data_IF_855954176897
#
_entry.id   IF_855954176897
#
_cell.length_a   1.000
_cell.length_b   1.000
_cell.length_c   1.000
_cell.angle_alpha   90.00
_cell.angle_beta   90.00
_cell.angle_gamma   90.00
#
_symmetry.space_group_name_H-M   'P 1'
#
loop_
_entity.id
_entity.type
_entity.pdbx_description
1 polymer ?
#
# COMPACT_ATOMS: atom_id res chain seq x y z
N UNK A 1 25.30 8.33 32.18
CA UNK A 1 23.40 8.92 31.88
C UNK A 1 23.50 9.22 30.16
N UNK A 2 22.94 8.34 29.87
CA UNK A 2 23.24 8.29 28.39
C UNK A 2 21.70 9.10 27.37
N UNK A 3 22.11 10.07 26.80
CA UNK A 3 20.95 11.41 25.97
C UNK A 3 19.95 10.69 25.94
N UNK A 4 18.71 10.38 26.58
CA UNK A 4 17.38 10.34 25.79
C UNK A 4 17.40 10.13 24.35
N UNK A 5 17.16 9.30 23.64
CA UNK A 5 16.77 9.44 22.25
C UNK A 5 15.44 10.62 22.20
N UNK A 6 15.70 11.62 20.99
CA UNK A 6 14.23 12.51 20.79
C UNK A 6 13.26 11.84 20.53
N UNK A 7 11.98 12.81 20.97
CA UNK A 7 10.81 11.87 20.88
C UNK A 7 10.05 11.83 19.42
N UNK A 8 10.57 12.48 18.58
CA UNK A 8 10.08 11.84 17.42
C UNK A 8 11.06 10.56 16.77
N UNK A 9 12.06 10.23 17.59
CA UNK A 9 12.84 9.20 16.88
C UNK A 9 11.94 7.79 17.70
N UNK A 10 11.46 8.04 19.01
CA UNK A 10 10.36 7.40 19.58
C UNK A 10 9.31 7.14 18.54
N UNK A 11 8.29 8.22 18.09
CA UNK A 11 7.00 8.13 17.19
C UNK A 11 7.37 7.33 16.02
N UNK A 12 8.76 8.06 15.20
CA UNK A 12 9.20 6.69 14.37
C UNK A 12 9.21 5.42 14.53
N UNK A 13 9.69 4.99 15.40
CA UNK A 13 10.30 4.13 16.32
C UNK A 13 8.73 3.40 16.67
N UNK A 14 7.75 3.82 16.65
CA UNK A 14 6.19 3.42 17.20
C UNK A 14 5.50 2.86 15.97
N UNK A 15 6.21 4.15 14.95
CA UNK A 15 4.96 3.28 13.58
C UNK A 15 5.53 2.66 13.12
N UNK A 16 7.03 2.25 13.02
CA UNK A 16 8.10 1.14 12.49
C UNK A 16 7.97 -0.35 13.35
N UNK A 17 7.44 -0.43 14.19
CA UNK A 17 7.16 -0.71 15.32
C UNK A 17 5.71 -1.38 15.54
N UNK A 18 4.44 -0.36 14.91
CA UNK A 18 3.57 -1.40 13.72
C UNK A 18 4.16 -2.77 13.55
N UNK A 19 4.16 -3.50 14.18
CA UNK A 19 4.56 -5.33 13.47
C UNK A 19 3.45 -5.83 13.31
N UNK A 20 3.76 -5.03 11.46
CA UNK A 20 2.43 -6.39 10.73
C UNK A 20 2.87 -7.83 11.64
N UNK A 21 1.45 -8.13 12.34
CA UNK A 21 1.61 -9.53 13.05
C UNK A 21 2.35 -10.43 12.32
N UNK A 22 3.41 -10.68 12.66
CA UNK A 22 3.99 -11.98 12.29
C UNK A 22 3.52 -12.96 11.96
N UNK A 23 3.12 -12.99 10.64
CA UNK A 23 2.51 -14.20 9.94
C UNK A 23 3.01 -16.03 10.53
N UNK A 24 2.71 -16.36 11.27
CA UNK A 24 3.23 -17.44 12.08
C UNK A 24 3.81 -18.18 10.87
N UNK A 25 5.14 -18.35 10.92
CA UNK A 25 6.14 -19.28 10.31
C UNK A 25 7.61 -18.59 9.73
N UNK A 26 7.83 -17.40 10.67
CA UNK A 26 9.52 -17.51 10.57
C UNK A 26 10.80 -17.79 11.38
N UNK A 27 10.49 -19.14 11.64
CA UNK A 27 11.40 -20.09 12.09
C UNK A 27 11.56 -21.08 11.52
N UNK A 28 12.24 -21.30 10.78
CA UNK A 28 12.80 -22.98 9.88
C UNK A 28 13.15 -23.83 11.02
N UNK A 29 13.20 -23.94 12.30
CA UNK A 29 13.63 -24.54 13.04
C UNK A 29 12.07 -25.37 14.08
N UNK A 30 11.26 -25.15 13.73
CA UNK A 30 9.87 -25.13 14.66
C UNK A 30 9.02 -25.78 13.76
N UNK A 31 9.20 -26.20 12.50
CA UNK A 31 8.10 -26.58 11.55
C UNK A 31 7.66 -28.08 11.67
N UNK A 32 8.74 -28.72 12.15
CA UNK A 32 8.69 -30.11 12.39
C UNK A 32 8.56 -30.87 14.12
N UNK A 33 8.21 -29.82 15.32
CA UNK A 33 7.73 -29.79 16.29
C UNK A 33 6.31 -29.97 16.51
N UNK A 34 5.82 -30.82 16.18
CA UNK A 34 4.70 -31.39 16.53
C UNK A 34 4.21 -31.59 18.31
N UNK A 35 3.61 -30.30 18.56
CA UNK A 35 3.16 -30.04 19.56
C UNK A 35 1.74 -29.89 19.44
N UNK A 36 1.34 -31.27 20.15
CA UNK A 36 -0.23 -31.60 20.22
C UNK A 36 -0.73 -29.82 20.95
N UNK A 37 -1.35 -29.19 20.23
CA UNK A 37 -1.35 -28.10 20.80
C UNK A 37 -3.16 -28.25 20.77
N UNK A 38 -3.58 -27.28 22.41
CA UNK A 38 -4.88 -27.30 22.20
C UNK A 38 -5.67 -26.46 20.48
N UNK A 39 -6.60 -26.65 21.08
CA UNK A 39 -7.78 -26.25 19.19
C UNK A 39 -8.15 -25.04 19.85
N UNK A 40 -8.00 -23.64 18.82
CA UNK A 40 -7.57 -22.38 18.35
C UNK A 40 -9.13 -21.80 18.69
N UNK A 41 -9.37 -20.78 19.66
CA UNK A 41 -10.97 -20.12 19.39
C UNK A 41 -11.01 -19.71 18.12
N UNK A 42 -12.10 -20.69 17.13
CA UNK A 42 -12.35 -20.40 15.82
C UNK A 42 -12.43 -21.89 15.21
N UNK A 43 -11.89 -22.61 16.09
CA UNK A 43 -12.35 -24.12 14.63
C UNK A 43 -13.70 -24.40 15.43
N UNK A 44 -14.66 -23.80 14.46
CA UNK A 44 -15.85 -24.50 14.37
C UNK A 44 -15.36 -26.26 14.17
N UNK A 45 -16.06 -27.10 14.86
CA UNK A 45 -15.74 -28.66 14.31
C UNK A 45 -16.51 -28.52 12.72
N UNK A 46 -15.93 -28.22 11.64
CA UNK A 46 -16.08 -28.81 10.38
C UNK A 46 -16.83 -29.86 10.34
N UNK A 47 -18.29 -30.11 9.91
CA UNK A 47 -19.00 -31.01 9.43
C UNK A 47 -18.17 -32.41 9.33
N UNK A 48 -18.34 -33.79 8.93
CA UNK A 48 -17.54 -34.98 8.32
C UNK A 48 -18.05 -34.47 7.12
N UNK A 49 -18.44 -33.96 6.36
CA UNK A 49 -18.96 -33.97 5.24
C UNK A 49 -18.25 -32.91 4.78
N UNK A 50 -17.76 -31.68 5.16
CA UNK A 50 -17.02 -30.79 4.52
C UNK A 50 -15.53 -30.61 5.54
N UNK A 51 -15.26 -32.08 5.81
CA UNK A 51 -13.56 -32.55 6.76
C UNK A 51 -13.66 -33.40 4.75
N UNK A 52 -14.23 -33.84 4.69
CA UNK A 52 -14.18 -34.79 3.51
C UNK A 52 -14.23 -33.93 1.83
N UNK A 53 -15.07 -32.88 1.53
CA UNK A 53 -15.16 -32.09 0.91
C UNK A 53 -13.54 -31.62 0.52
N UNK A 54 -13.12 -30.64 2.14
CA UNK A 54 -11.52 -30.30 2.17
C UNK A 54 -10.63 -30.77 1.79
N UNK A 55 -10.35 -32.30 2.22
CA UNK A 55 -9.62 -33.04 1.65
C UNK A 55 -9.68 -33.89 0.26
N UNK A 56 -11.16 -33.77 -0.31
CA UNK A 56 -10.86 -34.07 -1.58
C UNK A 56 -10.82 -32.66 -2.82
N UNK A 57 -10.47 -31.71 -2.15
CA UNK A 57 -10.44 -30.38 -2.79
C UNK A 57 -8.71 -30.45 -2.62
N UNK A 58 -7.76 -30.86 -1.37
CA UNK A 58 -6.55 -30.73 -1.14
C UNK A 58 -6.00 -31.43 -2.05
N UNK A 59 -6.75 -32.81 -2.36
CA UNK A 59 -6.00 -33.90 -3.10
C UNK A 59 -5.89 -33.47 -4.75
N UNK A 60 -7.14 -32.76 -5.22
CA UNK A 60 -7.31 -32.25 -6.62
C UNK A 60 -5.89 -31.36 -6.60
N UNK A 61 -5.83 -30.81 -5.86
CA UNK A 61 -4.87 -29.46 -5.93
C UNK A 61 -3.37 -30.29 -5.94
N UNK A 62 -3.14 -30.88 -5.24
CA UNK A 62 -1.89 -31.70 -5.20
C UNK A 62 -1.67 -32.20 -6.23
N UNK A 63 -2.51 -32.96 -7.09
CA UNK A 63 -2.92 -33.98 -8.55
C UNK A 63 -2.22 -32.90 -9.53
N UNK A 64 -3.09 -31.87 -9.13
CA UNK A 64 -3.14 -30.73 -10.67
C UNK A 64 -1.30 -29.74 -10.47
N UNK A 65 -0.83 -29.99 -9.37
CA UNK A 65 0.40 -29.00 -9.29
C UNK A 65 1.30 -30.09 -9.90
N UNK A 66 1.13 -31.54 -9.45
CA UNK A 66 1.91 -32.66 -9.71
C UNK A 66 2.30 -32.46 -11.46
N UNK A 67 1.05 -32.74 -11.70
CA UNK A 67 0.99 -32.47 -13.38
C UNK A 67 1.31 -31.18 -14.52
N UNK A 68 1.25 -30.26 -13.67
CA UNK A 68 1.64 -28.81 -14.46
C UNK A 68 3.29 -28.61 -14.46
N UNK A 69 3.16 -27.95 -15.96
CA UNK A 69 4.00 -26.97 -16.00
C UNK A 69 4.97 -26.21 -15.07
N UNK A 70 6.16 -25.82 -14.82
CA UNK A 70 6.58 -24.81 -13.90
C UNK A 70 5.80 -23.53 -14.24
N UNK A 71 5.53 -23.01 -15.27
CA UNK A 71 4.80 -21.79 -15.65
C UNK A 71 3.47 -21.84 -14.98
N UNK A 72 2.46 -22.89 -14.76
CA UNK A 72 0.98 -23.15 -14.62
C UNK A 72 1.54 -23.47 -13.02
N UNK A 73 2.49 -24.28 -12.56
CA UNK A 73 2.61 -24.04 -11.40
C UNK A 73 2.83 -22.63 -10.65
N UNK A 74 3.36 -21.90 -10.92
CA UNK A 74 3.77 -20.91 -10.06
C UNK A 74 2.06 -20.21 -9.98
N UNK A 75 1.72 -20.21 -11.65
CA UNK A 75 -0.10 -19.82 -11.41
C UNK A 75 -0.58 -20.22 -10.18
N UNK A 76 -0.56 -22.08 -10.21
CA UNK A 76 -1.66 -22.44 -9.23
C UNK A 76 -1.36 -22.07 -7.99
N UNK A 77 0.28 -21.95 -7.57
CA UNK A 77 0.70 -21.80 -6.36
C UNK A 77 0.22 -20.47 -6.18
N UNK A 78 0.42 -19.63 -6.92
CA UNK A 78 -0.29 -17.71 -6.33
C UNK A 78 -1.70 -17.65 -6.22
N UNK A 79 -2.49 -18.17 -7.25
CA UNK A 79 -4.19 -18.27 -6.91
C UNK A 79 -4.25 -18.99 -5.61
N UNK A 80 -3.69 -19.82 -5.25
CA UNK A 80 -3.77 -20.65 -4.20
C UNK A 80 -3.32 -20.71 -2.90
N UNK A 81 -2.24 -19.45 -2.93
CA UNK A 81 -1.64 -19.21 -1.66
C UNK A 81 -1.96 -19.66 -0.62
N UNK A 82 -3.20 -19.27 0.25
CA UNK A 82 -4.19 -19.30 1.10
C UNK A 82 -4.29 -21.02 1.61
N UNK A 83 -4.08 -22.02 -0.06
CA UNK A 83 -4.58 -23.20 0.27
C UNK A 83 -3.39 -23.65 1.05
N UNK A 84 -1.91 -23.31 1.22
CA UNK A 84 -0.91 -24.11 1.23
C UNK A 84 -0.41 -23.74 2.85
N UNK A 85 -0.95 -24.55 3.76
CA UNK A 85 -1.34 -24.81 5.29
C UNK A 85 -0.72 -25.69 5.75
N UNK A 86 -0.61 -26.31 6.57
CA UNK A 86 -0.46 -27.04 7.60
C UNK A 86 -0.88 -28.36 6.87
N UNK A 87 -2.19 -28.38 6.96
CA UNK A 87 -3.27 -29.62 6.65
C UNK A 87 -2.82 -29.63 4.98
N UNK A 88 -2.63 -29.11 3.98
CA UNK A 88 -1.61 -29.40 2.76
C UNK A 88 -0.81 -30.34 2.95
N UNK A 89 0.62 -29.59 3.42
CA UNK A 89 1.65 -30.49 3.78
C UNK A 89 1.53 -31.73 4.58
N UNK A 90 0.67 -32.02 5.53
CA UNK A 90 0.28 -33.33 6.29
C UNK A 90 -0.43 -34.00 5.26
N UNK A 91 -1.40 -33.93 4.45
CA UNK A 91 -1.94 -34.64 3.40
C UNK A 91 -0.82 -35.30 2.34
N UNK A 92 -0.07 -34.50 1.79
CA UNK A 92 1.14 -34.85 1.51
C UNK A 92 1.83 -35.90 1.43
N UNK A 93 2.38 -35.98 2.63
CA UNK A 93 3.14 -36.67 3.89
C UNK A 93 2.00 -37.78 4.19
N UNK A 94 0.47 -38.13 4.44
CA UNK A 94 -0.08 -38.98 3.76
C UNK A 94 -0.28 -39.71 3.24
N UNK A 95 -0.39 -39.45 1.64
CA UNK A 95 -0.06 -39.55 0.47
C UNK A 95 0.77 -40.34 0.33
N UNK A 96 2.24 -39.86 0.59
CA UNK A 96 3.34 -40.17 0.71
C UNK A 96 3.82 -41.55 1.15
N UNK A 97 3.16 -41.59 2.21
CA UNK A 97 3.08 -42.73 3.20
C UNK A 97 2.54 -44.03 2.70
N UNK A 98 1.35 -43.81 1.85
CA UNK A 98 0.04 -44.59 1.44
C UNK A 98 0.44 -45.32 0.16
N UNK A 99 1.81 -45.08 -0.45
CA UNK A 99 1.70 -45.48 -1.70
C UNK A 99 3.17 -46.24 -1.50
N UNK A 100 3.21 -47.07 -2.37
CA UNK A 100 4.08 -48.46 -1.98
C UNK A 100 4.82 -48.04 -3.35
N UNK A 101 4.62 -47.09 -4.25
CA UNK A 101 5.60 -47.10 -5.45
C UNK A 101 6.43 -45.75 -5.30
N UNK A 102 7.95 -45.78 -4.94
CA UNK A 102 8.77 -45.47 -5.22
C UNK A 102 9.23 -44.34 -5.75
N UNK A 103 8.60 -44.11 -7.15
CA UNK A 103 8.67 -43.02 -7.82
C UNK A 103 8.25 -42.30 -7.90
N UNK A 104 6.88 -42.44 -7.46
CA UNK A 104 4.80 -41.90 -6.89
C UNK A 104 5.74 -40.73 -5.81
N UNK A 105 6.06 -41.94 -4.48
CA UNK A 105 6.57 -40.78 -3.32
C UNK A 105 7.14 -39.73 -3.65
N UNK A 106 8.83 -39.54 -4.47
CA UNK A 106 9.39 -39.27 -4.78
C UNK A 106 9.06 -38.14 -5.32
N UNK A 107 7.62 -38.28 -6.64
CA UNK A 107 7.06 -36.85 -6.86
C UNK A 107 6.37 -36.00 -6.34
N UNK A 108 5.37 -36.78 -5.24
CA UNK A 108 4.88 -36.01 -4.39
C UNK A 108 5.98 -35.17 -3.38
N UNK A 109 7.06 -35.64 -2.97
CA UNK A 109 8.27 -35.10 -2.17
C UNK A 109 8.82 -33.51 -2.83
N UNK A 110 9.00 -33.82 -4.40
CA UNK A 110 9.60 -32.79 -5.32
C UNK A 110 8.45 -31.51 -5.28
N UNK A 111 7.08 -32.08 -5.40
CA UNK A 111 6.05 -31.20 -5.67
C UNK A 111 5.89 -30.46 -3.55
N UNK A 112 6.02 -31.28 -2.92
CA UNK A 112 6.02 -30.75 -1.70
C UNK A 112 7.24 -29.85 -1.66
N UNK A 113 8.33 -29.90 -1.93
CA UNK A 113 9.39 -28.92 -2.12
C UNK A 113 9.33 -27.67 -2.98
N UNK A 114 8.86 -28.14 -4.28
CA UNK A 114 8.65 -27.18 -5.12
C UNK A 114 7.51 -25.81 -4.74
N UNK A 115 6.52 -26.21 -4.12
CA UNK A 115 5.61 -25.58 -3.45
C UNK A 115 5.81 -24.89 -2.12
N UNK A 116 7.03 -25.44 -1.83
CA UNK A 116 7.73 -24.59 -0.45
C UNK A 116 8.47 -23.53 -1.34
N UNK A 117 9.11 -24.08 -1.91
CA UNK A 117 9.80 -22.99 -2.62
C UNK A 117 8.99 -21.74 -2.54
N UNK A 118 8.30 -21.66 -3.90
CA UNK A 118 7.53 -20.82 -4.78
C UNK A 118 6.60 -20.02 -3.46
N UNK A 119 6.04 -20.32 -2.39
CA UNK A 119 5.21 -19.79 -0.96
C UNK A 119 6.34 -19.35 -0.53
N UNK A 120 7.61 -19.61 -0.11
CA UNK A 120 8.20 -18.74 0.43
C UNK A 120 9.16 -17.59 -0.19
N UNK A 121 9.15 -17.56 -1.32
CA UNK A 121 9.45 -16.49 -2.38
C UNK A 121 8.33 -15.61 -2.98
N UNK A 122 7.26 -15.91 -2.47
CA UNK A 122 5.92 -15.01 -2.76
C UNK A 122 5.73 -14.24 -1.27
N UNK A 123 6.18 -15.29 -0.59
CA UNK A 123 6.14 -14.68 0.53
C UNK A 123 6.81 -13.14 0.83
N UNK A 124 8.51 -13.60 0.70
CA UNK A 124 9.49 -12.60 0.66
C UNK A 124 9.39 -11.47 0.02
N UNK A 125 8.92 -12.10 -1.53
CA UNK A 125 8.97 -10.61 -1.87
C UNK A 125 7.65 -9.99 -1.90
N UNK A 126 6.29 -10.27 -1.53
CA UNK A 126 5.45 -9.45 -0.40
C UNK A 126 6.03 -8.79 0.55
N UNK A 127 6.57 -9.38 1.37
CA UNK A 127 7.41 -8.61 2.48
C UNK A 127 8.28 -7.84 2.22
N UNK A 128 9.27 -7.68 1.61
CA UNK A 128 10.03 -7.39 0.85
C UNK A 128 9.32 -5.83 0.40
N UNK A 129 8.24 -6.04 -0.68
CA UNK A 129 7.62 -4.86 -1.00
C UNK A 129 6.98 -4.14 -0.07
N UNK A 130 6.66 -5.09 0.79
CA UNK A 130 5.89 -4.41 1.60
C UNK A 130 6.61 -2.90 2.96
N UNK A 131 7.91 -4.00 3.44
CA UNK A 131 8.89 -2.89 4.06
C UNK A 131 9.51 -1.95 3.17
N UNK A 132 9.85 -2.29 1.63
CA UNK A 132 10.27 -0.79 0.84
C UNK A 132 8.41 0.33 0.89
N UNK A 133 7.55 0.05 0.65
CA UNK A 133 6.64 1.26 0.30
C UNK A 133 6.44 1.65 2.07
N UNK A 134 6.57 1.19 2.88
CA UNK A 134 6.39 1.61 4.22
C UNK A 134 7.54 2.40 4.88
N UNK A 135 9.00 2.01 4.23
CA UNK A 135 10.38 2.86 4.05
C UNK A 135 10.01 4.29 2.98
N UNK A 136 9.79 4.18 1.92
CA UNK A 136 9.39 5.16 1.26
C UNK A 136 8.60 6.22 1.83
N UNK A 137 7.47 5.78 2.67
CA UNK A 137 6.26 6.17 3.30
C UNK A 137 6.66 7.47 4.52
N UNK A 138 7.85 6.47 5.21
CA UNK A 138 8.62 6.84 5.83
C UNK A 138 9.43 8.22 5.98
N UNK A 139 10.14 8.22 4.99
CA UNK A 139 11.28 9.16 4.23
C UNK A 139 10.81 10.50 3.92
N UNK A 140 9.28 10.20 3.24
CA UNK A 140 8.73 11.78 2.77
C UNK A 140 8.07 12.04 3.82
N UNK A 141 7.60 11.43 4.85
CA UNK A 141 7.07 12.33 6.45
C UNK A 141 7.98 12.57 7.01
N UNK A 142 9.29 11.67 7.27
CA UNK A 142 10.71 12.56 8.12
C UNK A 142 11.46 13.60 7.35
N UNK A 143 11.19 13.72 6.44
CA UNK A 143 11.67 15.64 5.90
C UNK A 143 10.34 16.68 6.33
N UNK A 144 9.23 16.21 6.80
CA UNK A 144 8.45 17.25 7.86
C UNK A 144 8.98 17.67 8.84
N UNK A 145 10.27 16.95 9.71
CA UNK A 145 10.52 16.79 10.88
C UNK A 145 11.43 17.84 10.96
N UNK A 146 11.56 19.08 12.38
CA UNK A 146 12.58 20.26 12.50
C UNK A 146 14.25 19.42 12.07
N UNK A 147 15.24 20.01 11.62
CA UNK A 147 16.30 19.38 10.96
C UNK A 147 17.27 18.80 12.47
N UNK A 148 16.92 20.05 13.25
CA UNK A 148 17.50 20.12 14.81
C UNK A 148 17.30 19.01 15.85
N UNK A 149 16.09 18.86 16.11
CA UNK A 149 15.02 18.14 16.89
C UNK A 149 14.30 16.93 16.71
N UNK A 150 14.21 16.68 15.12
CA UNK A 150 13.82 15.44 14.72
C UNK A 150 12.07 15.83 15.06
N UNK A 151 11.63 16.32 15.92
CA UNK A 151 9.91 17.31 16.13
C UNK A 151 9.39 17.09 15.14
N UNK A 152 7.88 16.71 14.83
CA UNK A 152 7.02 17.38 13.89
C UNK A 152 6.24 18.78 14.83
N UNK A 153 6.34 19.80 13.77
CA UNK A 153 5.55 21.25 14.62
C UNK A 153 4.38 21.11 13.58
N UNK A 154 3.01 21.15 14.16
CA UNK A 154 2.18 21.31 13.06
C UNK A 154 1.15 22.69 13.79
N UNK A 155 1.10 23.68 12.89
CA UNK A 155 0.95 23.39 11.51
C UNK A 155 2.24 23.58 11.08
N UNK A 156 2.62 23.37 9.57
CA UNK A 156 4.12 22.69 8.81
C UNK A 156 4.74 24.13 8.61
N UNK A 157 5.86 24.55 8.61
CA UNK A 157 6.45 25.82 8.07
C UNK A 157 6.68 25.39 6.82
N UNK A 158 7.09 26.55 5.84
CA UNK A 158 6.76 26.79 4.28
C UNK A 158 8.52 25.62 4.24
N UNK A 159 9.66 25.90 4.69
CA UNK A 159 10.88 24.87 4.99
C UNK A 159 10.47 23.68 4.65
N UNK A 160 9.35 22.75 6.12
CA UNK A 160 8.81 21.52 5.80
C UNK A 160 8.60 21.02 4.64
N UNK A 161 7.75 21.75 4.12
CA UNK A 161 6.77 21.54 3.11
C UNK A 161 7.44 21.50 1.54
N UNK A 162 8.23 22.14 1.81
CA UNK A 162 9.15 22.51 0.65
C UNK A 162 10.45 21.06 0.51
N UNK A 163 10.79 20.45 2.03
CA UNK A 163 11.61 19.66 2.04
C UNK A 163 10.56 18.15 1.84
N UNK A 164 9.88 18.36 1.87
CA UNK A 164 8.35 17.09 1.69
C UNK A 164 8.34 17.31 0.29
N UNK A 165 8.06 17.90 -0.43
CA UNK A 165 8.26 18.58 -1.79
C UNK A 165 9.02 18.09 -2.53
N UNK A 166 10.29 17.98 -2.01
CA UNK A 166 11.49 17.62 -2.55
C UNK A 166 11.63 16.14 -2.62
N UNK A 167 11.39 15.85 -1.31
CA UNK A 167 11.60 14.13 -0.83
C UNK A 167 10.19 13.67 -1.69
N UNK A 168 9.45 13.94 -2.13
CA UNK A 168 8.62 13.47 -3.06
C UNK A 168 8.89 13.45 -4.19
N UNK A 169 9.08 14.32 -4.97
CA UNK A 169 9.51 14.24 -6.30
C UNK A 169 10.53 13.31 -6.16
N UNK A 170 11.82 13.10 -5.40
CA UNK A 170 12.74 11.76 -5.17
C UNK A 170 11.82 10.34 -5.32
N UNK A 171 11.37 10.64 -5.03
CA UNK A 171 10.50 9.20 -4.25
C UNK A 171 9.25 8.75 -5.32
N UNK A 172 8.99 9.56 -5.89
CA UNK A 172 7.78 9.98 -6.38
C UNK A 172 7.13 8.13 -7.52
N UNK A 173 8.75 8.06 -8.11
CA UNK A 173 8.45 6.53 -9.02
C UNK A 173 8.47 5.12 -8.04
N UNK A 174 8.77 5.35 -6.81
CA UNK A 174 8.75 4.39 -5.27
C UNK A 174 7.33 4.43 -5.00
N UNK A 175 6.48 5.37 -4.75
CA UNK A 175 5.08 5.12 -4.22
C UNK A 175 4.00 4.80 -5.28
N UNK A 176 3.63 3.43 -4.98
CA UNK A 176 2.85 2.26 -5.61
C UNK A 176 1.41 2.04 -4.87
N UNK A 177 0.72 2.03 -5.10
CA UNK A 177 -0.59 1.53 -4.48
C UNK A 177 -0.70 0.85 -3.04
N UNK A 178 0.64 0.20 -2.49
CA UNK A 178 0.92 -0.60 -1.60
C UNK A 178 1.20 0.69 -0.24
N UNK A 179 2.03 1.43 -0.92
CA UNK A 179 2.55 3.05 -0.35
C UNK A 179 1.41 3.81 0.41
N UNK A 180 0.27 4.06 -0.90
CA UNK A 180 -0.76 4.50 -0.50
C UNK A 180 -1.54 4.12 0.61
N UNK A 181 -1.88 2.27 0.15
CA UNK A 181 -2.73 1.63 1.08
C UNK A 181 -2.12 1.90 2.38
N UNK A 182 -0.41 2.06 3.15
CA UNK A 182 -0.33 2.52 4.41
C UNK A 182 -0.41 3.67 4.51
N UNK A 183 -0.05 4.69 3.79
CA UNK A 183 -0.30 6.03 4.17
C UNK A 183 -2.37 5.83 5.35
N UNK A 184 -3.16 5.71 3.88
CA UNK A 184 -4.43 5.23 5.11
C UNK A 184 -4.38 4.55 6.11
N UNK A 185 -3.49 3.50 6.30
CA UNK A 185 -3.84 2.85 7.31
C UNK A 185 -3.06 3.62 8.37
N UNK A 186 -1.80 4.11 8.54
CA UNK A 186 -1.36 5.30 9.00
C UNK A 186 -2.11 6.39 9.74
N UNK A 187 -2.95 6.99 8.82
CA UNK A 187 -3.77 7.97 8.96
C UNK A 187 -4.77 7.80 9.64
N UNK A 188 -5.58 6.55 9.74
CA UNK A 188 -6.52 5.68 10.21
C UNK A 188 -5.90 5.98 11.83
N UNK A 189 -4.96 5.13 11.98
CA UNK A 189 -4.21 4.48 13.12
C UNK A 189 -4.01 6.06 14.13
N UNK A 190 -3.44 6.94 13.07
CA UNK A 190 -2.90 8.14 13.97
C UNK A 190 -4.45 9.04 14.37
N UNK A 191 -5.81 9.02 13.55
CA UNK A 191 -7.11 9.50 13.88
C UNK A 191 -7.37 8.58 15.15
N UNK A 192 -7.54 7.37 15.07
CA UNK A 192 -7.59 6.12 16.39
C UNK A 192 -7.04 6.95 17.72
N UNK A 193 -5.62 6.76 17.31
CA UNK A 193 -4.81 7.29 18.73
C UNK A 193 -4.88 9.20 19.22
N UNK A 194 -5.81 9.79 18.48
CA UNK A 194 -5.97 11.66 18.76
C UNK A 194 -4.41 11.84 18.10
N UNK A 195 -3.67 11.54 17.09
CA UNK A 195 -2.62 12.28 17.05
C UNK A 195 -3.02 13.00 15.67
N UNK A 196 -3.79 14.10 15.90
CA UNK A 196 -3.92 15.21 14.65
C UNK A 196 -3.11 15.31 14.05
N UNK A 197 -1.84 15.89 14.72
CA UNK A 197 -0.79 16.53 14.24
C UNK A 197 0.09 15.92 12.89
N UNK A 198 -0.07 14.01 13.05
CA UNK A 198 0.63 12.98 11.79
C UNK A 198 -0.59 12.72 11.17
N UNK A 199 -1.72 13.36 11.12
CA UNK A 199 -2.79 13.14 10.11
C UNK A 199 -2.46 14.20 9.21
N UNK A 200 -2.37 15.49 10.03
CA UNK A 200 -1.79 16.18 8.72
C UNK A 200 -1.25 16.11 8.26
N UNK A 201 0.38 15.64 8.32
CA UNK A 201 1.02 15.82 7.66
C UNK A 201 0.88 14.10 6.91
N UNK A 202 0.15 13.18 7.26
CA UNK A 202 -0.19 12.62 6.28
C UNK A 202 -0.48 13.32 5.29
N UNK A 203 -1.99 13.96 5.03
CA UNK A 203 -2.41 14.43 4.37
C UNK A 203 -1.90 15.22 3.14
N UNK A 204 -0.86 15.81 3.98
CA UNK A 204 -0.08 16.79 3.07
C UNK A 204 1.01 15.71 2.24
N UNK A 205 0.97 14.56 2.53
CA UNK A 205 1.92 13.97 1.50
C UNK A 205 0.97 13.24 0.90
N UNK A 206 -0.67 12.99 0.64
CA UNK A 206 -1.16 12.42 -0.20
C UNK A 206 -1.54 13.60 -1.33
N UNK A 207 -1.53 15.05 -0.81
CA UNK A 207 -1.62 16.30 -1.93
C UNK A 207 -0.48 16.47 -2.47
N UNK A 208 1.08 16.09 -1.87
CA UNK A 208 2.16 16.58 -2.59
C UNK A 208 1.94 15.17 -3.83
N UNK A 209 1.76 14.39 -3.66
CA UNK A 209 1.86 12.79 -4.50
C UNK A 209 0.63 13.33 -5.46
N UNK A 210 -0.44 13.65 -5.25
CA UNK A 210 -1.42 14.20 -6.23
C UNK A 210 -1.29 15.37 -7.05
N UNK A 211 -0.26 16.36 -6.49
CA UNK A 211 0.41 17.74 -7.29
C UNK A 211 1.42 17.10 -8.05
N UNK A 212 2.14 16.25 -7.56
CA UNK A 212 2.92 15.37 -8.44
C UNK A 212 2.74 14.77 -9.83
N UNK A 213 1.41 14.15 -9.89
CA UNK A 213 1.11 13.09 -10.90
C UNK A 213 0.48 14.17 -11.52
N UNK A 214 -0.56 15.02 -10.93
CA UNK A 214 -1.47 15.53 -11.89
C UNK A 214 -0.41 16.28 -12.64
N UNK A 215 0.43 17.27 -12.00
CA UNK A 215 1.83 18.15 -12.66
C UNK A 215 2.12 17.32 -13.75
N UNK A 216 2.40 16.69 -14.05
CA UNK A 216 3.09 15.73 -15.27
C UNK A 216 2.15 15.72 -16.51
N UNK A 217 0.60 16.07 -16.10
CA UNK A 217 -0.22 15.61 -17.20
C UNK A 217 -1.12 16.88 -17.80
N UNK A 218 -0.60 18.33 -17.06
CA UNK A 218 -0.77 19.73 -17.46
C UNK A 218 0.03 20.26 -18.59
N UNK A 219 -0.66 21.24 -19.49
CA UNK A 219 0.40 22.03 -20.15
C UNK A 219 0.64 23.19 -19.52
N UNK A 220 1.71 23.75 -19.76
CA UNK A 220 2.59 25.07 -19.55
C UNK A 220 1.88 26.36 -19.53
N UNK A 221 0.91 26.22 -20.45
CA UNK A 221 0.09 27.63 -21.25
C UNK A 221 -1.68 27.78 -20.59
N UNK A 222 -1.77 29.14 -20.99
CA UNK A 222 -3.18 29.02 -20.65
C UNK A 222 -4.23 28.55 -19.48
N UNK A 223 -5.42 27.95 -19.53
CA UNK A 223 -5.93 27.86 -18.48
C UNK A 223 -5.41 26.73 -17.74
N UNK A 224 -4.92 25.88 -18.77
CA UNK A 224 -3.76 24.41 -17.76
C UNK A 224 -2.50 24.83 -17.67
N UNK A 225 -1.71 25.51 -17.68
CA UNK A 225 -0.71 26.31 -17.22
C UNK A 225 -1.30 27.14 -15.76
N UNK A 226 -2.34 27.60 -15.60
CA UNK A 226 -2.59 28.24 -14.59
C UNK A 226 -3.21 27.40 -13.56
N UNK A 227 -3.71 26.29 -13.78
CA UNK A 227 -4.59 24.86 -13.12
C UNK A 227 -2.62 23.93 -12.59
N UNK A 228 -2.10 23.70 -13.47
CA UNK A 228 -0.85 23.72 -12.97
C UNK A 228 -0.28 24.03 -11.83
N UNK A 229 -0.34 25.13 -11.63
CA UNK A 229 0.55 26.08 -11.10
C UNK A 229 -0.37 26.32 -9.84
N UNK A 230 -1.36 26.15 -9.90
CA UNK A 230 -2.26 25.87 -8.64
C UNK A 230 -2.28 24.45 -8.10
N UNK A 231 -2.51 23.45 -8.49
CA UNK A 231 -2.02 22.55 -8.23
C UNK A 231 -1.27 21.82 -7.33
N UNK A 232 0.34 22.68 -7.97
CA UNK A 232 1.66 22.21 -7.92
C UNK A 232 1.76 23.13 -6.02
N UNK A 233 0.80 23.73 -6.25
CA UNK A 233 1.15 25.41 -4.98
C UNK A 233 0.61 24.89 -3.77
N UNK A 234 0.67 24.82 -2.27
CA UNK A 234 0.00 24.80 -1.41
C UNK A 234 -1.37 25.30 -1.46
N UNK A 235 -2.28 24.42 -0.83
CA UNK A 235 -3.91 25.21 -0.79
C UNK A 235 -4.09 26.56 -0.65
N UNK A 236 -3.27 27.07 0.48
CA UNK A 236 -3.62 28.36 1.35
C UNK A 236 -3.24 28.84 -0.04
N UNK A 237 -2.66 29.01 -1.06
CA UNK A 237 -2.20 30.30 -2.15
C UNK A 237 -3.17 29.51 -3.42
N UNK A 238 -3.92 28.86 -3.24
CA UNK A 238 -4.76 28.69 -4.14
C UNK A 238 -6.06 29.76 -4.53
N UNK A 239 -6.02 30.84 -3.68
CA UNK A 239 -7.20 31.61 -4.16
C UNK A 239 -6.17 32.58 -4.53
N UNK A 240 -5.27 33.29 -4.31
CA UNK A 240 -4.44 33.94 -4.74
C UNK A 240 -3.91 34.30 -6.29
N UNK A 241 -3.33 32.71 -6.52
CA UNK A 241 -3.05 31.95 -7.88
C UNK A 241 -4.19 32.07 -8.85
N UNK A 242 -5.29 31.51 -8.48
CA UNK A 242 -6.62 31.72 -9.41
C UNK A 242 -7.07 32.71 -9.69
N UNK A 243 -6.57 34.44 -8.96
CA UNK A 243 -6.85 35.72 -9.07
C UNK A 243 -6.50 35.92 -10.22
N UNK A 244 -5.01 35.92 -9.53
CA UNK A 244 -3.60 36.17 -10.38
C UNK A 244 -3.93 35.69 -12.20
N UNK A 245 -4.56 34.28 -11.99
CA UNK A 245 -4.66 33.64 -13.26
C UNK A 245 -5.67 34.34 -13.97
N UNK A 246 -6.35 34.95 -13.56
CA UNK A 246 -8.07 35.57 -13.99
C UNK A 246 -7.29 36.98 -14.99
N UNK A 247 -6.39 37.32 -14.06
CA UNK A 247 -6.42 39.02 -14.30
C UNK A 247 -5.15 38.82 -15.76
N UNK A 248 -4.47 37.65 -15.35
CA UNK A 248 -3.78 37.37 -16.67
C UNK A 248 -4.47 36.73 -18.25
N UNK A 249 -5.58 36.65 -17.95
CA UNK A 249 -6.64 36.69 -19.46
C UNK A 249 -6.78 34.98 -19.13
N UNK A 250 -6.72 34.52 -17.99
CA UNK A 250 -7.38 32.74 -18.11
C UNK A 250 -9.27 33.08 -17.41
N UNK A 251 -9.38 32.22 -18.29
CA UNK A 251 -11.09 32.39 -18.03
C UNK A 251 -11.80 31.23 -16.56
N UNK A 252 -12.20 31.71 -16.10
CA UNK A 252 -13.06 30.94 -14.95
C UNK A 252 -13.39 29.58 -15.58
N UNK A 253 -14.30 29.63 -16.25
CA UNK A 253 -14.88 28.45 -16.80
C UNK A 253 -14.13 27.67 -17.36
N UNK A 254 -13.00 28.07 -18.02
CA UNK A 254 -11.69 27.81 -18.82
C UNK A 254 -11.03 26.59 -17.73
N UNK A 255 -10.75 27.17 -16.65
CA UNK A 255 -9.94 26.34 -15.60
C UNK A 255 -10.81 25.48 -14.72
N UNK A 256 -12.93 25.31 -14.91
CA UNK A 256 -13.25 24.56 -14.33
C UNK A 256 -13.17 23.58 -15.58
N UNK A 257 -13.06 23.70 -16.75
CA UNK A 257 -13.19 22.81 -17.70
C UNK A 257 -11.73 21.48 -17.47
N UNK A 258 -10.31 22.84 -17.54
CA UNK A 258 -8.95 21.58 -17.31
C UNK A 258 -9.78 20.72 -16.36
N UNK A 259 -10.06 21.06 -15.31
CA UNK A 259 -10.69 20.29 -14.03
C UNK A 259 -11.20 19.35 -14.27
N UNK A 260 -11.64 19.25 -15.04
CA UNK A 260 -12.99 18.66 -15.27
C UNK A 260 -12.48 17.31 -15.94
N UNK A 261 -11.69 17.70 -17.26
CA UNK A 261 -10.97 17.21 -18.42
C UNK A 261 -10.22 16.27 -17.62
N UNK A 262 -9.63 16.34 -16.31
CA UNK A 262 -8.52 15.99 -15.81
C UNK A 262 -9.18 14.59 -14.85
N UNK A 263 -10.38 15.02 -14.09
CA UNK A 263 -11.11 14.09 -13.22
C UNK A 263 -11.95 13.14 -13.96
N UNK A 264 -12.29 13.53 -15.14
CA UNK A 264 -12.71 12.42 -16.05
C UNK A 264 -11.55 11.11 -16.68
N UNK A 265 -9.83 12.04 -16.88
CA UNK A 265 -8.67 11.10 -17.14
C UNK A 265 -8.95 10.32 -16.24
N UNK A 266 -8.24 10.50 -15.00
CA UNK A 266 -8.44 10.31 -13.60
C UNK A 266 -9.36 9.00 -13.40
N UNK A 267 -10.60 9.00 -13.78
CA UNK A 267 -11.87 8.41 -13.35
C UNK A 267 -11.46 7.49 -14.36
N UNK A 268 -11.42 7.47 -15.37
CA UNK A 268 -11.66 6.35 -16.77
C UNK A 268 -10.55 6.01 -16.99
N UNK A 269 -9.29 6.50 -16.90
CA UNK A 269 -7.66 6.37 -17.16
C UNK A 269 -6.89 5.28 -15.64
N UNK A 270 -7.32 5.13 -14.47
CA UNK A 270 -6.94 4.47 -13.60
C UNK A 270 -7.92 3.07 -13.40
N UNK A 271 -7.20 2.00 -12.71
CA UNK A 271 -7.82 1.46 -12.15
C UNK A 271 -8.98 1.25 -10.93
N UNK A 272 -10.13 1.09 -10.78
CA UNK A 272 -11.28 1.43 -10.61
C UNK A 272 -11.30 0.85 -9.41
N UNK A 273 -11.32 1.92 -8.06
CA UNK A 273 -11.58 1.42 -6.34
C UNK A 273 -9.74 1.73 -6.23
N UNK A 274 -9.14 1.89 -6.93
CA UNK A 274 -7.19 1.90 -6.67
C UNK A 274 -6.83 3.03 -5.73
N UNK A 275 -6.20 3.15 -5.10
CA UNK A 275 -6.01 4.46 -3.70
C UNK A 275 -5.44 5.29 -4.81
N UNK A 276 -4.47 5.48 -5.69
CA UNK A 276 -4.37 6.22 -6.61
C UNK A 276 -5.57 7.50 -7.44
N UNK A 277 -6.19 6.43 -8.42
CA UNK A 277 -7.67 6.67 -8.78
C UNK A 277 -8.08 7.88 -7.70
N UNK A 278 -8.42 7.40 -6.16
CA UNK A 278 -9.01 7.63 -5.09
C UNK A 278 -8.05 9.30 -4.53
N UNK A 279 -6.31 9.16 -4.54
CA UNK A 279 -5.99 10.74 -3.84
C UNK A 279 -6.32 11.60 -5.14
N UNK A 280 -6.01 11.34 -5.93
CA UNK A 280 -5.59 12.26 -7.37
C UNK A 280 -7.53 12.36 -7.66
N UNK A 281 -8.75 11.54 -7.54
CA UNK A 281 -9.88 12.10 -7.41
C UNK A 281 -10.10 13.15 -6.78
N UNK A 282 -10.20 12.83 -5.00
CA UNK A 282 -10.50 13.52 -4.33
C UNK A 282 -9.46 15.14 -4.36
N UNK A 283 -8.55 15.02 -4.48
CA UNK A 283 -7.21 16.32 -5.19
C UNK A 283 -8.03 17.26 -5.93
N UNK A 284 -8.39 16.53 -7.08
CA UNK A 284 -9.22 17.18 -8.01
C UNK A 284 -10.54 17.50 -7.98
N UNK A 285 -11.56 17.44 -7.16
CA UNK A 285 -12.75 17.76 -6.62
C UNK A 285 -12.15 18.88 -5.76
N UNK A 286 -11.36 18.92 -4.66
CA UNK A 286 -11.61 19.95 -3.25
C UNK A 286 -11.09 21.32 -4.42
N UNK A 287 -9.55 20.85 -5.77
CA UNK A 287 -9.55 22.11 -6.07
C UNK A 287 -10.92 22.94 -6.96
N UNK A 288 -11.49 22.03 -7.57
CA UNK A 288 -12.84 22.40 -8.59
C UNK A 288 -13.58 23.24 -7.51
N UNK A 289 -14.25 22.49 -6.04
CA UNK A 289 -14.73 22.94 -5.35
C UNK A 289 -14.19 24.66 -5.02
N UNK A 290 -13.20 24.70 -4.75
CA UNK A 290 -12.71 25.76 -4.33
C UNK A 290 -12.62 27.31 -5.04
N UNK A 291 -11.93 26.49 -6.56
CA UNK A 291 -12.62 27.42 -7.73
C UNK A 291 -13.66 27.82 -7.79
N UNK A 292 -14.86 27.01 -7.86
CA UNK A 292 -16.19 28.05 -7.94
C UNK A 292 -16.24 28.56 -6.50
N UNK A 293 -15.50 28.10 -5.44
CA UNK A 293 -15.95 29.39 -4.08
C UNK A 293 -15.47 30.51 -4.56
N UNK A 294 -14.33 30.56 -5.02
CA UNK A 294 -13.60 32.04 -5.43
C UNK A 294 -14.08 33.09 -6.47
N UNK A 295 -14.56 32.03 -7.66
CA UNK A 295 -15.14 32.40 -8.71
C UNK A 295 -16.76 32.89 -8.24
N UNK A 296 -17.35 32.76 -7.29
CA UNK A 296 -18.86 33.01 -6.76
C UNK A 296 -18.61 34.39 -5.99
N UNK A 297 -17.41 34.16 -5.51
CA UNK A 297 -16.89 35.95 -4.67
C UNK A 297 -16.85 37.22 -5.32
N UNK A 298 -16.25 36.88 -6.59
CA UNK A 298 -15.84 37.67 -7.53
C UNK A 298 -16.61 38.10 -8.55
#
# INVERSE_FOLDING_TARGET
>A
AAPAAPRAARLAASFGRAKAAPLPGARRADFFKCRAGAPRPGDEQLSMEEQMKRTQQTDELIDSIADATQEQRVKLVTENIMSFDQGFFLRIATRCDSVADQGRKDKLMEVAGQVMNLVDQIVSKTQNQMESSASTLQNIISAAAEPNTGEFKVPLSEENIANMAAMMEKEIDNVDEATLSNAFAWMKKASEDQMDGMVVIIQRVLQLFAAQRLGKGLGDEGNAGALKRVLQSPEEQWGGLIRESLENGCTGDGIVTELQKHTERVVLGLDNGSYTQRVLAEYLQEAEKRTKEILAEN
#
